data_IF_480466226454
#
_entry.id   IF_480466226454
#
_cell.length_a   1.000
_cell.length_b   1.000
_cell.length_c   1.000
_cell.angle_alpha   90.00
_cell.angle_beta   90.00
_cell.angle_gamma   90.00
#
_symmetry.space_group_name_H-M   'P 1'
#
loop_
_entity.id
_entity.type
_entity.pdbx_description
1 polymer ?
#
# COMPACT_ATOMS: atom_id res chain seq x y z
N UNK A 1 -35.98 4.72 -11.12
CA UNK A 1 -34.78 5.13 -9.75
C UNK A 1 -33.21 5.61 -10.57
N UNK A 2 -33.52 6.18 -9.64
CA UNK A 2 -31.78 7.26 -9.88
C UNK A 2 -30.89 6.25 -10.26
N UNK A 3 -30.49 6.06 -10.90
CA UNK A 3 -29.32 5.61 -11.08
C UNK A 3 -27.98 6.16 -10.42
N UNK A 4 -27.27 5.63 -9.66
CA UNK A 4 -25.94 6.67 -9.17
C UNK A 4 -25.05 6.94 -9.41
N UNK A 5 -24.53 8.26 -9.53
CA UNK A 5 -23.40 8.81 -10.85
C UNK A 5 -22.46 7.74 -10.51
N UNK A 6 -21.84 8.31 -11.40
CA UNK A 6 -20.54 7.23 -11.70
C UNK A 6 -19.50 8.30 -10.66
N UNK A 7 -19.75 9.01 -10.56
CA UNK A 7 -18.53 9.51 -9.27
C UNK A 7 -19.27 9.24 -8.05
N UNK A 8 -20.43 9.23 -7.70
CA UNK A 8 -20.77 8.87 -6.43
C UNK A 8 -20.13 7.18 -6.06
N UNK A 9 -20.44 6.39 -6.91
CA UNK A 9 -20.20 5.12 -7.11
C UNK A 9 -18.48 4.85 -6.63
N UNK A 10 -17.56 5.35 -7.64
CA UNK A 10 -16.20 5.46 -7.35
C UNK A 10 -15.50 6.32 -5.90
N UNK A 11 -16.50 7.16 -5.17
CA UNK A 11 -16.16 7.60 -4.47
C UNK A 11 -16.49 6.67 -3.28
N UNK A 12 -17.63 5.87 -3.05
CA UNK A 12 -18.09 5.14 -2.41
C UNK A 12 -17.26 3.29 -2.49
N UNK A 13 -16.81 2.96 -3.72
CA UNK A 13 -16.14 2.02 -3.96
C UNK A 13 -14.67 2.30 -3.38
N UNK A 14 -14.10 3.48 -3.66
CA UNK A 14 -12.95 3.54 -2.62
C UNK A 14 -12.83 4.16 -1.35
N UNK A 15 -13.77 4.34 -0.78
CA UNK A 15 -13.83 4.55 0.48
C UNK A 15 -14.27 2.80 1.43
N UNK A 16 -14.47 2.25 0.71
CA UNK A 16 -14.56 0.57 1.06
C UNK A 16 -13.12 -0.02 1.36
N UNK A 17 -12.03 0.85 0.69
CA UNK A 17 -10.84 0.74 1.22
C UNK A 17 -9.89 1.49 2.26
N UNK A 18 -10.42 2.18 2.77
CA UNK A 18 -10.08 2.82 3.80
C UNK A 18 -9.43 2.47 5.01
N UNK A 19 -9.74 1.15 5.81
CA UNK A 19 -9.14 0.61 6.40
C UNK A 19 -7.37 -0.44 5.58
N UNK A 20 -7.84 -0.44 4.57
CA UNK A 20 -6.34 -0.55 3.82
C UNK A 20 -5.45 0.01 3.54
N UNK A 21 -6.16 1.48 3.61
CA UNK A 21 -5.11 2.27 3.02
C UNK A 21 -4.57 2.54 4.08
N UNK A 22 -4.70 2.41 5.33
CA UNK A 22 -4.28 3.19 6.84
C UNK A 22 -3.76 2.12 7.17
N UNK A 23 -3.68 0.82 6.78
CA UNK A 23 -2.62 -0.19 6.88
C UNK A 23 -1.47 0.26 6.19
N UNK A 24 -1.52 0.88 4.66
CA UNK A 24 -0.48 0.48 3.91
C UNK A 24 0.37 1.41 4.75
N UNK A 25 -0.27 2.88 5.19
CA UNK A 25 -0.04 3.99 5.89
C UNK A 25 0.92 3.52 6.59
N UNK A 26 0.90 2.72 7.73
CA UNK A 26 1.17 2.19 8.92
C UNK A 26 2.58 1.28 8.75
N UNK A 27 2.52 0.77 7.62
CA UNK A 27 3.49 -0.63 6.93
C UNK A 27 4.78 0.68 6.61
N UNK A 28 4.00 1.63 5.94
CA UNK A 28 5.54 2.57 5.94
C UNK A 28 6.33 3.10 7.14
N UNK A 29 7.57 2.93 7.06
CA UNK A 29 8.25 3.23 8.63
C UNK A 29 8.65 4.99 8.28
N UNK A 30 7.90 5.89 9.05
CA UNK A 30 8.27 7.06 8.91
C UNK A 30 9.19 7.47 10.22
N UNK A 31 10.60 7.80 9.21
CA UNK A 31 12.05 8.29 10.16
C UNK A 31 11.38 8.49 11.77
N UNK A 32 11.51 8.31 12.58
CA UNK A 32 11.45 9.13 13.75
C UNK A 32 12.84 8.71 15.00
N UNK A 33 12.66 9.73 15.91
CA UNK A 33 14.10 9.78 16.65
C UNK A 33 14.68 8.50 17.53
N UNK A 34 13.56 7.59 17.59
CA UNK A 34 13.65 6.38 18.36
C UNK A 34 14.14 5.89 17.27
N UNK A 35 14.57 5.92 16.19
CA UNK A 35 15.24 5.13 15.38
C UNK A 35 17.18 5.21 15.42
N UNK A 36 17.51 5.94 16.13
CA UNK A 36 18.74 5.90 17.16
C UNK A 36 18.76 5.18 18.22
N UNK A 37 18.05 4.78 18.77
CA UNK A 37 17.64 4.03 20.23
C UNK A 37 18.54 2.70 19.91
N UNK A 38 19.39 1.83 20.42
CA UNK A 38 20.03 0.77 21.01
C UNK A 38 19.03 0.05 20.96
N UNK A 39 19.51 -1.30 20.23
CA UNK A 39 19.02 -2.85 20.50
C UNK A 39 18.76 -3.04 21.98
N UNK A 40 18.02 -3.57 22.52
CA UNK A 40 18.59 -4.18 24.02
C UNK A 40 18.20 -5.62 24.28
N UNK A 41 18.06 -6.40 23.08
CA UNK A 41 17.51 -7.48 23.23
C UNK A 41 17.29 -8.19 22.10
N UNK A 42 17.82 -9.92 22.29
CA UNK A 42 17.48 -10.30 20.78
C UNK A 42 16.47 -10.86 20.17
N UNK A 43 15.18 -10.66 20.86
CA UNK A 43 14.14 -10.51 20.49
C UNK A 43 13.52 -9.56 20.14
N UNK A 44 14.39 -8.34 20.67
CA UNK A 44 14.17 -7.07 19.81
C UNK A 44 14.57 -7.09 18.28
N UNK A 45 16.09 -7.66 18.22
CA UNK A 45 16.45 -7.72 16.69
C UNK A 45 16.02 -8.80 15.98
N UNK A 46 15.36 -10.36 16.79
CA UNK A 46 14.93 -10.38 15.54
C UNK A 46 13.47 -10.16 15.12
N UNK A 47 12.80 -9.19 16.11
CA UNK A 47 11.31 -8.81 15.65
C UNK A 47 11.88 -7.30 14.48
N UNK A 48 12.73 -7.03 14.74
CA UNK A 48 13.16 -5.97 13.67
C UNK A 48 13.83 -6.39 12.29
N UNK A 49 14.38 -7.65 12.70
CA UNK A 49 15.00 -8.45 11.40
C UNK A 49 13.81 -9.34 10.73
N UNK A 50 12.71 -9.43 10.84
CA UNK A 50 11.56 -9.89 10.39
C UNK A 50 10.34 -9.30 9.77
N UNK A 51 10.08 -7.66 10.41
CA UNK A 51 9.46 -6.97 10.27
C UNK A 51 9.80 -6.66 8.32
N UNK A 52 11.00 -6.12 8.42
CA UNK A 52 11.83 -5.80 6.63
C UNK A 52 11.39 -6.54 5.60
N UNK A 53 10.70 -7.82 5.85
CA UNK A 53 10.41 -9.38 5.01
C UNK A 53 9.31 -9.25 5.28
N UNK A 54 8.54 -9.34 6.55
CA UNK A 54 7.08 -9.83 6.15
C UNK A 54 6.07 -8.74 5.58
N UNK A 55 6.40 -7.48 6.07
CA UNK A 55 5.37 -6.21 5.34
C UNK A 55 5.72 -6.17 4.70
N UNK A 56 6.45 -6.55 3.54
CA UNK A 56 6.42 -5.71 1.49
C UNK A 56 6.50 -7.04 1.66
N UNK A 57 6.56 -8.24 1.59
CA UNK A 57 5.60 -9.42 1.48
C UNK A 57 4.39 -9.17 1.35
N UNK A 58 3.43 -9.26 2.10
CA UNK A 58 2.15 -8.78 2.36
C UNK A 58 1.65 -7.87 1.82
N UNK A 59 2.82 -6.65 1.81
CA UNK A 59 2.16 -5.53 0.49
C UNK A 59 1.85 -6.05 -1.15
N UNK A 60 2.98 -7.13 -1.56
CA UNK A 60 3.41 -6.93 -2.34
C UNK A 60 2.17 -8.17 -2.75
N UNK A 61 1.73 -9.17 -1.84
CA UNK A 61 0.61 -9.74 -2.71
C UNK A 61 -0.49 -9.21 -2.61
N UNK A 62 -0.81 -8.04 -1.85
CA UNK A 62 -2.51 -6.92 -2.02
C UNK A 62 -2.00 -6.21 -3.49
N UNK A 63 -0.65 -5.96 -3.67
CA UNK A 63 -0.38 -5.42 -4.88
C UNK A 63 -0.62 -6.26 -6.34
N UNK A 64 -0.50 -7.10 -6.42
CA UNK A 64 -0.73 -8.49 -7.30
C UNK A 64 -1.82 -8.65 -7.43
N UNK A 65 -3.00 -9.39 -5.98
CA UNK A 65 -4.21 -9.13 -6.16
C UNK A 65 -5.22 -7.48 -6.63
N UNK A 66 -4.62 -6.51 -6.27
CA UNK A 66 -5.52 -5.36 -7.30
C UNK A 66 -4.97 -5.32 -8.25
N UNK A 67 -3.63 -5.75 -9.16
CA UNK A 67 -3.66 -5.68 -10.12
C UNK A 67 -4.48 -6.38 -11.02
N UNK A 68 -4.34 -8.06 -10.13
CA UNK A 68 -5.26 -8.59 -11.49
C UNK A 68 -6.67 -8.16 -11.41
N UNK A 69 -6.98 -7.67 -10.07
CA UNK A 69 -8.81 -7.15 -10.37
C UNK A 69 -8.96 -6.12 -10.88
N UNK A 70 -7.54 -5.69 -11.11
CA UNK A 70 -7.78 -3.98 -11.97
C UNK A 70 -7.84 -4.66 -13.67
N UNK A 71 -6.93 -5.55 -13.89
CA UNK A 71 -6.64 -6.06 -15.68
C UNK A 71 -8.24 -6.87 -15.77
N UNK A 72 -8.52 -7.38 -15.10
CA UNK A 72 -10.03 -8.36 -15.08
C UNK A 72 -11.24 -7.21 -15.13
N UNK A 73 -11.20 -5.87 -14.35
CA UNK A 73 -12.09 -5.10 -14.41
C UNK A 73 -12.15 -4.43 -16.02
N UNK A 74 -10.51 -3.81 -16.32
CA UNK A 74 -10.52 -3.11 -17.40
C UNK A 74 -11.19 -3.91 -19.19
N UNK A 75 -10.01 -5.31 -18.47
CA UNK A 75 -11.12 -6.01 -19.96
C UNK A 75 -11.90 -5.94 -20.08
N UNK A 76 -13.41 -6.06 -19.01
CA UNK A 76 -15.11 -6.47 -19.18
C UNK A 76 -15.23 -5.18 -19.44
N UNK A 77 -14.41 -4.00 -18.94
CA UNK A 77 -15.22 -2.31 -19.49
C UNK A 77 -14.47 -2.37 -20.93
N UNK A 78 -13.65 -3.04 -21.22
CA UNK A 78 -13.29 -2.43 -22.96
C UNK A 78 -14.36 -3.53 -23.59
N UNK A 79 -14.27 -4.45 -23.50
CA UNK A 79 -15.43 -5.43 -23.90
C UNK A 79 -16.92 -4.57 -24.16
N UNK A 80 -17.52 -4.40 -23.02
CA UNK A 80 -18.82 -3.61 -23.04
C UNK A 80 -18.73 -1.79 -23.37
N UNK A 81 -17.96 -1.41 -23.72
CA UNK A 81 -17.52 -0.19 -23.81
C UNK A 81 -18.13 0.38 -25.62
N UNK A 82 -17.72 -1.11 -26.29
CA UNK A 82 -18.40 -0.55 -28.08
C UNK A 82 -20.08 -1.30 -27.80
N UNK A 83 -20.22 -1.96 -27.10
CA UNK A 83 -21.71 -2.54 -26.79
C UNK A 83 -22.70 -1.68 -26.32
N UNK A 84 -22.13 -0.83 -25.32
CA UNK A 84 -22.86 0.33 -24.63
C UNK A 84 -22.69 1.66 -25.73
N UNK A 85 -21.72 2.01 -26.15
CA UNK A 85 -21.89 2.87 -27.57
C UNK A 85 -22.99 2.90 -28.36
N UNK A 86 -22.79 1.29 -29.02
CA UNK A 86 -24.00 0.89 -29.86
C UNK A 86 -25.51 1.31 -29.41
N UNK A 87 -25.56 0.43 -28.16
CA UNK A 87 -26.88 0.58 -27.45
C UNK A 87 -27.33 2.10 -26.77
N UNK A 88 -26.43 2.93 -26.51
CA UNK A 88 -27.45 4.63 -26.78
C UNK A 88 -27.22 4.59 -27.94
N UNK A 89 -26.92 4.89 -28.81
CA UNK A 89 -27.25 5.44 -30.49
C UNK A 89 -28.46 4.60 -30.88
N UNK A 90 -28.25 3.33 -30.90
CA UNK A 90 -29.41 2.91 -31.59
C UNK A 90 -30.68 2.75 -30.87
N UNK A 91 -30.84 2.42 -29.16
CA UNK A 91 -31.57 2.36 -28.58
C UNK A 91 -31.95 2.41 -27.24
N UNK A 92 -31.34 3.98 -26.98
CA UNK A 92 -31.28 5.19 -26.20
C UNK A 92 -32.23 4.80 -24.77
N UNK A 93 -33.24 4.39 -24.95
CA UNK A 93 -34.67 3.98 -23.82
C UNK A 93 -34.37 2.73 -23.45
N UNK A 94 -34.08 1.96 -24.05
CA UNK A 94 -34.20 0.61 -23.51
C UNK A 94 -33.49 0.52 -22.75
N UNK A 95 -33.94 -0.71 -21.94
CA UNK A 95 -33.43 -1.53 -20.74
C UNK A 95 -32.13 -1.75 -20.74
N UNK A 96 -32.15 -2.76 -22.12
CA UNK A 96 -30.86 -3.19 -22.03
C UNK A 96 -29.66 -2.32 -22.17
N UNK A 97 -30.22 -1.02 -22.98
CA UNK A 97 -28.89 0.17 -23.68
C UNK A 97 -28.56 0.64 -21.51
N UNK A 98 -29.42 1.05 -21.15
CA UNK A 98 -29.88 1.44 -19.68
C UNK A 98 -28.72 0.36 -18.48
N UNK A 99 -29.02 -0.86 -18.43
CA UNK A 99 -28.40 -2.23 -18.14
C UNK A 99 -26.96 -2.29 -18.50
N UNK A 100 -26.70 -2.13 -19.58
CA UNK A 100 -25.19 -2.27 -20.82
C UNK A 100 -24.36 -1.35 -19.74
N UNK A 101 -24.63 -0.01 -19.82
CA UNK A 101 -24.06 1.26 -19.45
C UNK A 101 -24.01 1.58 -18.30
N UNK A 102 -24.75 0.96 -16.79
CA UNK A 102 -24.57 0.45 -15.77
C UNK A 102 -23.67 -0.15 -15.37
N UNK A 103 -23.88 -1.43 -15.94
CA UNK A 103 -22.38 -2.34 -16.25
C UNK A 103 -20.68 -1.97 -16.34
N UNK A 104 -21.16 -0.96 -17.57
CA UNK A 104 -20.01 -0.78 -17.85
C UNK A 104 -19.28 0.66 -16.97
N UNK A 105 -20.19 1.41 -16.59
CA UNK A 105 -19.87 2.20 -15.08
C UNK A 105 -19.25 1.61 -14.22
N UNK A 106 -19.78 0.40 -13.70
CA UNK A 106 -19.26 0.01 -13.07
C UNK A 106 -18.29 -1.14 -12.65
N UNK A 107 -18.08 -1.70 -13.96
CA UNK A 107 -16.32 -2.17 -14.44
C UNK A 107 -15.51 -1.11 -14.55
N UNK A 108 -15.92 0.06 -15.02
CA UNK A 108 -14.50 0.92 -15.05
C UNK A 108 -14.27 2.01 -13.61
N UNK A 109 -15.26 1.82 -12.80
CA UNK A 109 -15.34 2.39 -11.57
C UNK A 109 -14.28 1.17 -10.97
N UNK A 110 -14.38 -0.20 -11.26
CA UNK A 110 -13.60 -0.84 -10.18
C UNK A 110 -12.42 -0.93 -11.10
N UNK A 111 -12.25 -0.93 -12.43
CA UNK A 111 -10.86 -0.88 -12.91
C UNK A 111 -10.19 0.82 -12.43
N UNK A 112 -10.59 1.36 -12.21
CA UNK A 112 -10.11 2.64 -11.79
C UNK A 112 -9.80 2.76 -9.79
N UNK A 113 -10.72 2.38 -9.29
CA UNK A 113 -10.40 2.24 -7.81
C UNK A 113 -9.07 0.97 -7.48
N UNK A 114 -8.93 -0.23 -8.36
CA UNK A 114 -8.45 -0.91 -8.17
C UNK A 114 -6.70 -0.72 -8.59
N UNK A 115 -6.61 -0.20 -9.72
CA UNK A 115 -4.98 0.15 -10.31
C UNK A 115 -4.91 1.72 -9.25
N UNK A 116 -5.56 2.35 -8.89
CA UNK A 116 -5.17 3.16 -8.11
C UNK A 116 -5.07 2.97 -6.35
N UNK A 117 -5.34 1.43 -5.94
CA UNK A 117 -5.21 0.66 -5.00
C UNK A 117 -3.96 -0.16 -5.19
N UNK A 118 -3.49 -0.47 -6.81
CA UNK A 118 -2.37 -1.08 -6.65
C UNK A 118 -1.08 -0.73 -7.14
N UNK A 119 -1.41 1.23 -7.36
CA UNK A 119 -0.51 2.11 -7.29
C UNK A 119 0.47 2.47 -5.31
N UNK A 120 -0.96 2.84 -5.04
CA UNK A 120 -0.48 2.74 -3.38
C UNK A 120 0.15 1.65 -3.08
N UNK A 121 -0.54 -0.04 -3.08
CA UNK A 121 0.48 -0.58 -2.81
C UNK A 121 1.81 -0.56 -3.31
N UNK A 122 1.79 -0.76 -4.38
CA UNK A 122 3.60 -0.33 -5.18
C UNK A 122 3.93 0.37 -4.41
N UNK A 123 3.60 2.09 -4.22
CA UNK A 123 4.92 2.81 -3.70
C UNK A 123 4.70 2.32 -2.07
N UNK A 124 3.69 1.97 -1.14
CA UNK A 124 4.00 1.66 -0.14
C UNK A 124 5.22 0.31 0.15
N UNK A 125 4.96 -0.82 -0.79
CA UNK A 125 5.65 -1.77 -0.92
C UNK A 125 7.29 -1.15 -1.01
N UNK A 126 7.37 -0.20 -2.03
CA UNK A 126 8.98 0.18 -2.53
C UNK A 126 9.48 1.32 -1.28
N UNK A 127 8.35 1.80 -0.36
CA UNK A 127 9.18 2.51 0.67
C UNK A 127 9.25 1.53 1.43
N UNK A 128 8.70 0.83 1.97
CA UNK A 128 8.70 -0.28 3.04
C UNK A 128 10.31 -1.19 2.95
N UNK A 129 10.37 -1.09 1.68
CA UNK A 129 11.89 -1.93 1.21
C UNK A 129 13.03 -1.25 1.49
N UNK A 130 12.92 0.02 1.14
CA UNK A 130 13.92 0.84 1.25
C UNK A 130 14.13 1.50 2.52
N UNK A 131 13.13 1.93 3.92
CA UNK A 131 13.37 2.27 4.81
C UNK A 131 13.73 0.96 5.81
N UNK A 132 12.82 0.04 5.86
CA UNK A 132 12.37 -1.00 6.51
C UNK A 132 14.39 -1.77 6.82
N UNK A 133 15.24 -1.73 5.72
CA UNK A 133 16.69 -2.42 5.92
C UNK A 133 17.62 -1.00 7.14
N UNK A 134 17.27 0.47 6.18
CA UNK A 134 17.82 1.35 6.93
C UNK A 134 17.69 1.85 8.46
N UNK A 135 16.34 1.01 8.80
CA UNK A 135 16.52 1.52 10.26
C UNK A 135 17.06 0.33 11.08
N UNK A 136 17.08 -1.00 10.42
CA UNK A 136 17.63 -2.21 11.22
C UNK A 136 19.26 -1.52 11.12
N UNK A 137 19.58 -0.91 10.18
CA UNK A 137 21.20 -0.26 10.25
C UNK A 137 21.57 0.30 10.84
N UNK A 138 20.52 1.99 11.05
CA UNK A 138 20.61 3.09 11.80
C UNK A 138 20.76 2.61 13.81
N UNK A 139 19.57 1.45 13.91
CA UNK A 139 19.51 1.06 15.27
C UNK A 139 20.87 0.10 15.24
N UNK A 140 21.34 -0.84 14.14
CA UNK A 140 22.52 -1.43 14.96
C UNK A 140 23.90 -0.80 15.20
N UNK A 141 23.97 0.38 13.91
CA UNK A 141 24.98 0.97 14.80
C UNK A 141 24.96 1.66 15.98
N UNK A 142 23.83 2.15 16.39
CA UNK A 142 23.63 3.14 17.70
C UNK A 142 24.15 1.82 19.00
N UNK A 143 23.56 0.78 18.74
CA UNK A 143 24.18 -0.48 19.53
C UNK A 143 25.32 -0.73 19.80
N UNK A 144 26.39 -0.60 18.34
CA UNK A 144 28.08 -0.80 18.71
C UNK A 144 28.49 0.50 18.81
N UNK A 145 27.86 1.88 18.91
CA UNK A 145 28.54 3.57 19.48
C UNK A 145 28.28 3.38 20.82
N UNK A 146 26.89 2.74 21.26
CA UNK A 146 26.70 2.43 22.87
C UNK A 146 27.58 1.52 23.58
N UNK A 147 27.71 0.63 22.86
CA UNK A 147 28.91 -0.71 23.30
C UNK A 147 30.32 -0.29 23.26
N UNK A 148 30.51 0.66 22.09
CA UNK A 148 31.94 1.27 22.08
C UNK A 148 32.26 2.41 23.46
N UNK A 149 31.11 3.07 23.49
CA UNK A 149 31.16 3.85 24.78
C UNK A 149 30.92 3.78 25.96
N UNK A 150 30.14 2.66 26.50
CA UNK A 150 30.42 1.80 27.72
C UNK A 150 31.68 1.19 27.92
N UNK A 151 32.30 0.34 27.08
CA UNK A 151 34.00 -0.27 27.04
C UNK A 151 34.82 0.92 27.03
N UNK A 152 34.99 1.82 26.86
CA UNK A 152 36.03 2.80 26.62
C UNK A 152 35.69 3.28 27.85
N UNK A 153 34.22 3.82 28.58
CA UNK A 153 34.44 4.12 29.99
C UNK A 153 34.32 3.29 30.96
N UNK A 154 34.30 2.18 31.16
CA UNK A 154 34.93 0.69 31.97
C UNK A 154 36.19 0.61 31.82
N UNK A 155 36.71 0.64 30.28
CA UNK A 155 38.04 0.24 30.71
C UNK A 155 39.24 1.22 30.63
N UNK A 156 38.99 2.94 30.48
CA UNK A 156 39.14 3.64 29.82
C UNK A 156 39.68 5.76 30.88
N UNK A 157 38.24 4.73 31.51
CA UNK A 157 37.28 6.33 31.89
C UNK A 157 37.22 7.68 31.41
N UNK A 158 36.96 7.74 29.77
CA UNK A 158 36.37 8.32 29.29
C UNK A 158 35.18 8.23 28.73
N UNK A 159 34.44 8.76 28.13
CA UNK A 159 33.31 8.63 27.39
C UNK A 159 33.44 9.41 25.97
N UNK A 160 32.98 8.22 24.78
CA UNK A 160 33.08 8.89 23.36
C UNK A 160 32.20 10.01 23.47
N UNK A 161 31.02 9.61 23.78
CA UNK A 161 29.89 10.54 23.35
C UNK A 161 29.95 11.69 24.74
N UNK A 162 29.15 12.72 24.18
CA UNK A 162 29.18 13.83 25.06
C UNK A 162 27.57 14.14 25.21
#
# INVERSE_FOLDING_TARGET
MAGHSFFSQLNATWDEYSSLRNKYSDAIPIPQKSYFNRIRSIDEFATLAVRPIEKPLWLGIHTLSFLLKAVLSLAVSVILAPCALALVIIAPTSDLSKATSETFKLAATHALVSTGMASLALFSTALALMLNPLYLVTRAASTVVDSLNTTTETSCGFSLTR
#
